data_IF_413553922487
#
_entry.id   IF_413553922487
#
_cell.length_a   1.000
_cell.length_b   1.000
_cell.length_c   1.000
_cell.angle_alpha   90.00
_cell.angle_beta   90.00
_cell.angle_gamma   90.00
#
_symmetry.space_group_name_H-M   'P 1'
#
loop_
_entity.id
_entity.type
_entity.pdbx_description
1 polymer ?
#
# COMPACT_ATOMS: atom_id res chain seq x y z
N UNK A 1 27.80 7.29 -17.33
CA UNK A 1 27.14 6.28 -16.28
C UNK A 1 26.13 6.49 -16.18
N UNK A 2 25.31 7.69 -16.41
CA UNK A 2 23.19 7.44 -15.98
C UNK A 2 23.00 7.18 -17.27
N UNK A 3 23.79 7.46 -18.43
CA UNK A 3 22.89 6.74 -19.69
C UNK A 3 22.90 5.27 -19.44
N UNK A 4 23.82 4.69 -19.19
CA UNK A 4 24.40 3.48 -18.84
C UNK A 4 22.97 3.11 -18.17
N UNK A 5 22.97 3.01 -17.02
CA UNK A 5 22.17 2.86 -15.63
C UNK A 5 20.48 3.22 -16.09
N UNK A 6 20.37 4.34 -16.44
CA UNK A 6 19.17 3.99 -16.94
C UNK A 6 18.79 3.20 -18.38
N UNK A 7 19.28 3.18 -19.14
CA UNK A 7 19.21 2.33 -20.54
C UNK A 7 19.46 1.25 -20.12
N UNK A 8 19.64 0.33 -19.65
CA UNK A 8 20.25 -0.87 -19.24
C UNK A 8 19.05 -1.41 -17.96
N UNK A 9 18.46 -0.76 -17.37
CA UNK A 9 17.45 -0.69 -16.68
C UNK A 9 16.22 -0.77 -17.18
N UNK A 10 16.15 0.19 -18.17
CA UNK A 10 14.56 -0.01 -18.71
C UNK A 10 14.82 -0.92 -19.94
N UNK A 11 15.99 -1.50 -20.51
CA UNK A 11 15.97 -2.70 -21.35
C UNK A 11 15.78 -3.31 -20.60
N UNK A 12 16.45 -4.48 -19.96
CA UNK A 12 16.25 -5.59 -18.70
C UNK A 12 14.66 -5.49 -18.42
N UNK A 13 14.27 -4.43 -17.84
CA UNK A 13 12.90 -4.47 -17.17
C UNK A 13 11.52 -4.40 -18.74
N UNK A 14 12.02 -4.15 -19.46
CA UNK A 14 11.65 -4.25 -20.92
C UNK A 14 11.24 -5.95 -21.20
N UNK A 15 12.36 -6.29 -21.61
CA UNK A 15 12.52 -7.90 -21.66
C UNK A 15 12.15 -8.83 -20.64
N UNK A 16 11.33 -8.24 -19.39
CA UNK A 16 10.39 -8.74 -18.50
C UNK A 16 10.94 -9.73 -17.41
N UNK A 17 12.66 -8.93 -17.24
CA UNK A 17 14.15 -9.22 -16.20
C UNK A 17 13.14 -8.77 -14.68
N UNK A 18 13.09 -9.33 -13.56
CA UNK A 18 12.73 -9.00 -12.31
C UNK A 18 13.07 -7.84 -11.60
N UNK A 19 12.49 -6.52 -11.33
CA UNK A 19 13.21 -5.14 -10.67
C UNK A 19 14.16 -5.79 -10.25
N UNK A 20 13.92 -6.44 -9.29
CA UNK A 20 15.20 -6.32 -8.21
C UNK A 20 17.00 -7.18 -9.12
N UNK A 21 16.35 -8.10 -9.90
CA UNK A 21 17.94 -8.28 -11.17
C UNK A 21 17.53 -7.37 -12.00
N UNK A 22 17.20 -6.42 -12.43
CA UNK A 22 17.17 -5.09 -13.66
C UNK A 22 18.00 -4.21 -12.84
N UNK A 23 17.54 -3.78 -11.63
CA UNK A 23 18.47 -2.55 -10.98
C UNK A 23 19.49 -3.22 -10.50
N UNK A 24 20.12 -4.31 -9.62
CA UNK A 24 21.23 -5.24 -9.56
C UNK A 24 22.31 -5.18 -10.66
N UNK A 25 21.75 -5.83 -11.89
CA UNK A 25 22.28 -5.96 -12.72
C UNK A 25 22.91 -4.28 -13.58
N UNK A 26 22.17 -3.65 -14.00
CA UNK A 26 22.47 -2.79 -14.20
C UNK A 26 23.48 -1.96 -13.29
N UNK A 27 23.44 -1.95 -11.86
CA UNK A 27 24.26 -1.15 -11.27
C UNK A 27 25.60 -1.77 -11.57
N UNK A 28 25.29 -3.21 -10.74
CA UNK A 28 26.69 -4.08 -11.18
C UNK A 28 27.83 -3.98 -12.67
N UNK A 29 27.10 -3.91 -13.29
CA UNK A 29 27.51 -3.63 -15.26
C UNK A 29 27.77 -2.41 -14.91
N UNK A 30 27.47 -1.16 -14.27
CA UNK A 30 28.24 0.38 -13.93
C UNK A 30 29.44 -0.02 -13.13
N UNK A 31 29.26 -0.55 -12.61
CA UNK A 31 31.04 -0.79 -11.36
C UNK A 31 31.72 -1.43 -12.48
N UNK A 32 31.55 -3.09 -13.27
CA UNK A 32 32.22 -3.50 -14.04
C UNK A 32 32.97 -3.01 -15.22
N UNK A 33 32.12 -2.45 -16.01
CA UNK A 33 32.72 -1.87 -17.31
C UNK A 33 32.49 -0.49 -17.42
N UNK A 34 32.11 0.25 -16.07
CA UNK A 34 32.72 1.83 -16.28
C UNK A 34 33.06 2.41 -14.92
N UNK A 35 33.95 1.85 -14.52
CA UNK A 35 35.03 1.55 -13.63
C UNK A 35 34.38 2.66 -12.44
N UNK A 36 32.94 2.32 -11.85
CA UNK A 36 31.89 3.03 -10.90
C UNK A 36 31.90 3.03 -9.30
N UNK A 37 33.24 2.07 -9.18
CA UNK A 37 33.86 1.37 -7.77
C UNK A 37 34.16 0.11 -7.20
N UNK A 38 34.31 -0.61 -6.40
CA UNK A 38 34.78 -1.83 -6.61
C UNK A 38 33.54 -3.04 -6.34
N UNK A 39 34.08 -4.06 -6.17
CA UNK A 39 33.08 -5.19 -6.50
C UNK A 39 32.64 -5.49 -4.71
N UNK A 40 33.57 -5.16 -3.74
CA UNK A 40 32.74 -5.26 -2.53
C UNK A 40 32.29 -4.04 -2.09
N UNK A 41 32.54 -3.17 -2.47
CA UNK A 41 31.35 -2.11 -2.76
C UNK A 41 29.41 -2.66 -3.36
N UNK A 42 29.16 -3.55 -4.03
CA UNK A 42 28.52 -4.57 -3.99
C UNK A 42 27.58 -5.10 -2.92
N UNK A 43 28.08 -6.23 -2.42
CA UNK A 43 27.71 -6.80 -1.14
C UNK A 43 27.21 -5.38 -0.07
N UNK A 44 28.28 -5.05 0.39
CA UNK A 44 28.57 -3.54 1.61
C UNK A 44 26.90 -2.68 0.99
N UNK A 45 26.70 -2.28 -0.12
CA UNK A 45 25.46 -1.19 -0.66
C UNK A 45 23.95 -2.41 -0.48
N UNK A 46 24.68 -3.30 -0.95
CA UNK A 46 22.84 -4.15 -0.85
C UNK A 46 22.47 -4.47 0.71
N UNK A 47 23.64 -4.94 1.22
CA UNK A 47 23.41 -5.32 2.72
C UNK A 47 23.18 -3.73 4.00
N UNK A 48 23.52 -2.56 3.93
CA UNK A 48 23.34 -1.61 3.93
C UNK A 48 22.03 -1.35 3.85
N UNK A 49 21.76 -1.60 2.62
CA UNK A 49 20.03 -1.06 2.18
C UNK A 49 18.84 -1.95 3.46
N UNK A 50 19.62 -3.17 3.38
CA UNK A 50 18.51 -4.22 3.66
C UNK A 50 18.86 -4.04 5.62
N UNK A 51 20.01 -3.75 5.88
CA UNK A 51 20.16 -3.67 7.32
C UNK A 51 19.60 -2.19 8.72
N UNK A 52 18.10 -2.45 8.74
CA UNK A 52 17.60 -1.64 8.99
C UNK A 52 16.76 -1.90 10.23
N UNK A 53 16.42 -1.35 11.31
CA UNK A 53 15.75 -1.86 12.69
C UNK A 53 14.29 -1.52 11.87
N UNK A 54 13.75 -0.10 11.22
CA UNK A 54 12.62 0.17 11.03
C UNK A 54 11.78 -1.29 10.24
N UNK A 55 13.11 -2.13 9.11
CA UNK A 55 12.42 -2.50 8.02
C UNK A 55 12.19 -4.16 8.83
N UNK A 56 12.67 -4.61 10.01
CA UNK A 56 11.83 -5.58 10.52
C UNK A 56 10.44 -5.61 11.09
N UNK A 57 9.78 -4.50 11.04
CA UNK A 57 8.57 -4.32 11.07
C UNK A 57 7.62 -4.99 9.81
N UNK A 58 8.58 -5.21 8.54
CA UNK A 58 7.55 -5.85 7.17
C UNK A 58 7.37 -7.48 7.41
N UNK A 59 8.40 -8.26 8.16
CA UNK A 59 8.25 -9.20 7.88
C UNK A 59 6.90 -9.82 9.11
N UNK A 60 6.84 -9.36 10.24
CA UNK A 60 6.18 -9.10 11.79
C UNK A 60 4.40 -8.60 11.33
N UNK A 61 4.82 -7.43 10.75
CA UNK A 61 3.26 -7.09 9.96
C UNK A 61 2.66 -8.51 8.66
N UNK A 62 3.53 -8.50 8.23
CA UNK A 62 3.03 -9.62 7.36
C UNK A 62 2.89 -10.87 7.21
N UNK A 63 3.60 -11.56 8.76
CA UNK A 63 3.35 -13.03 9.62
C UNK A 63 2.13 -12.42 10.39
N UNK A 64 1.57 -11.04 10.68
CA UNK A 64 0.50 -11.28 11.38
C UNK A 64 -1.19 -10.84 10.69
N UNK A 65 -0.70 -10.38 9.31
CA UNK A 65 -1.56 -10.44 8.22
C UNK A 65 -2.17 -11.55 7.72
N UNK A 66 -1.76 -12.54 8.06
CA UNK A 66 -1.62 -14.05 7.17
C UNK A 66 -2.36 -14.96 8.33
N UNK A 67 -1.58 -14.60 9.59
CA UNK A 67 -2.05 -15.49 10.66
C UNK A 67 -3.59 -15.14 10.97
N UNK A 68 -4.18 -13.67 10.90
CA UNK A 68 -5.06 -13.47 11.11
C UNK A 68 -6.07 -13.63 9.95
N UNK A 69 -5.56 -13.23 8.50
CA UNK A 69 -6.35 -13.97 7.42
C UNK A 69 -7.21 -15.08 7.25
N UNK A 70 -6.04 -16.44 8.28
CA UNK A 70 -6.27 -17.65 8.19
C UNK A 70 -6.78 -18.23 9.51
N UNK A 71 -7.47 -17.04 10.64
CA UNK A 71 -7.68 -17.36 12.21
C UNK A 71 -9.04 -16.80 11.47
N UNK A 72 -9.97 -17.10 10.65
CA UNK A 72 -10.97 -16.80 10.58
C UNK A 72 -11.72 -15.15 10.75
N UNK A 73 -10.64 -14.63 11.04
CA UNK A 73 -11.32 -12.92 11.32
C UNK A 73 -11.62 -12.37 9.92
N UNK A 74 -11.67 -12.86 8.25
CA UNK A 74 -11.96 -12.30 7.60
C UNK A 74 -13.58 -11.98 7.28
N UNK A 75 -13.80 -13.34 7.68
CA UNK A 75 -15.44 -13.50 7.48
C UNK A 75 -16.02 -12.79 8.79
N UNK A 76 -15.96 -12.92 9.68
CA UNK A 76 -16.74 -11.70 10.92
C UNK A 76 -16.41 -10.60 10.78
N UNK A 77 -15.33 -9.96 9.57
CA UNK A 77 -15.45 -8.80 10.07
C UNK A 77 -16.22 -8.04 8.73
N UNK A 78 -16.39 -9.48 7.73
CA UNK A 78 -17.29 -8.60 6.39
C UNK A 78 -18.50 -9.10 6.97
N UNK A 79 -19.04 -10.17 7.97
CA UNK A 79 -20.45 -10.09 8.17
C UNK A 79 -20.73 -8.65 9.45
N UNK A 80 -19.94 -8.11 9.78
CA UNK A 80 -19.70 -6.67 10.26
C UNK A 80 -19.90 -5.79 9.77
N UNK A 81 -19.30 -5.66 8.01
CA UNK A 81 -19.31 -4.40 7.93
C UNK A 81 -21.07 -4.54 6.69
N UNK A 82 -21.20 -5.88 6.97
CA UNK A 82 -22.25 -6.15 5.89
C UNK A 82 -23.82 -5.50 6.65
N UNK A 83 -23.67 -5.80 7.96
CA UNK A 83 -24.68 -5.53 9.16
C UNK A 83 -24.64 -3.81 8.81
N UNK A 84 -23.10 -2.71 8.77
CA UNK A 84 -23.49 -1.55 8.86
C UNK A 84 -24.10 -1.21 7.59
N UNK A 85 -23.48 -1.46 6.53
CA UNK A 85 -23.72 -0.62 4.84
C UNK A 85 -24.58 -1.78 3.74
N UNK A 86 -24.47 -2.97 4.24
CA UNK A 86 -25.00 -3.90 3.54
C UNK A 86 -26.89 -3.20 2.70
N UNK A 87 -26.84 -2.77 3.51
CA UNK A 87 -28.45 -2.12 3.86
C UNK A 87 -28.92 -1.05 2.30
N UNK A 88 -27.38 -0.56 2.02
CA UNK A 88 -27.41 0.47 0.78
C UNK A 88 -27.50 0.68 0.03
N UNK A 89 -27.48 0.58 -1.36
CA UNK A 89 -27.71 0.55 -2.74
C UNK A 89 -26.38 0.06 -3.68
N UNK A 90 -26.32 -0.74 -4.05
CA UNK A 90 -24.77 -1.50 -4.36
C UNK A 90 -24.48 -1.87 -2.74
N UNK A 91 -24.96 -2.59 -1.88
CA UNK A 91 -24.71 -2.98 -0.24
C UNK A 91 -22.81 -3.59 -0.22
N UNK A 92 -23.19 -4.55 -1.59
CA UNK A 92 -22.03 -5.66 -1.01
C UNK A 92 -20.45 -4.59 -1.45
N UNK A 93 -20.92 -3.78 -2.93
CA UNK A 93 -19.86 -2.50 -2.93
C UNK A 93 -18.92 -2.41 -1.84
N UNK A 94 -20.15 -1.43 -1.14
CA UNK A 94 -20.05 -0.83 0.21
C UNK A 94 -19.25 -1.48 1.32
N UNK A 95 -19.50 -2.92 1.21
CA UNK A 95 -18.91 -3.89 2.04
C UNK A 95 -17.86 -3.99 1.70
N UNK A 96 -17.44 -4.60 0.56
CA UNK A 96 -15.73 -4.32 -0.01
C UNK A 96 -15.38 -3.13 0.25
N UNK A 97 -15.01 -2.29 0.02
CA UNK A 97 -14.44 -0.75 0.44
C UNK A 97 -13.97 -1.00 2.08
N UNK A 98 -15.51 -0.70 2.93
CA UNK A 98 -15.45 -0.60 3.74
C UNK A 98 -14.84 -2.06 4.83
N UNK A 99 -14.70 -3.01 4.36
CA UNK A 99 -13.79 -4.34 4.39
C UNK A 99 -12.35 -4.22 4.33
N UNK A 100 -12.38 -3.90 3.15
CA UNK A 100 -10.66 -3.27 2.93
C UNK A 100 -10.34 -2.45 3.54
N UNK A 101 -11.05 -0.94 4.00
CA UNK A 101 -10.13 -0.07 5.01
C UNK A 101 -10.21 -0.79 6.54
N UNK A 102 -10.86 -1.96 7.09
CA UNK A 102 -10.86 -1.97 8.14
C UNK A 102 -9.48 -3.73 8.18
N UNK A 103 -9.61 -4.01 6.86
CA UNK A 103 -8.08 -5.17 6.78
C UNK A 103 -6.89 -4.62 6.54
N UNK A 104 -6.97 -3.50 5.65
CA UNK A 104 -5.54 -2.14 6.02
C UNK A 104 -5.08 -2.24 7.18
N UNK A 105 -5.82 -2.23 8.25
CA UNK A 105 -5.33 -2.25 9.78
C UNK A 105 -4.70 -3.24 9.86
N UNK A 106 -4.58 -4.54 9.19
CA UNK A 106 -4.17 -5.96 9.82
C UNK A 106 -3.27 -5.96 8.55
N UNK A 107 -3.06 -5.83 7.06
CA UNK A 107 -2.12 -6.11 6.23
C UNK A 107 -1.10 -5.37 5.86
N UNK A 108 -1.37 -3.93 5.69
CA UNK A 108 -0.25 -3.26 5.26
C UNK A 108 0.23 -3.61 3.91
N UNK A 109 -0.54 -4.49 3.01
CA UNK A 109 -0.28 -4.32 1.73
C UNK A 109 -1.29 -4.79 0.74
N UNK A 110 -1.77 -3.62 -0.42
CA UNK A 110 -2.32 -3.39 -1.31
C UNK A 110 -2.73 -5.15 -1.87
N UNK A 111 -1.67 -5.68 -2.45
CA UNK A 111 -1.59 -6.50 -3.04
C UNK A 111 -1.77 -7.84 -2.44
N UNK A 112 -1.61 -7.73 -1.20
CA UNK A 112 -1.94 -9.34 0.25
C UNK A 112 -4.04 -8.56 0.26
N UNK A 113 -4.50 -7.84 0.14
CA UNK A 113 -5.75 -7.40 0.09
C UNK A 113 -6.56 -7.58 -1.04
N UNK A 114 -6.06 -7.07 -1.68
CA UNK A 114 -6.45 -7.79 -3.43
C UNK A 114 -6.89 -8.98 -3.25
N UNK A 115 -5.65 -9.53 -2.89
CA UNK A 115 -5.91 -11.41 -3.28
C UNK A 115 -6.87 -12.26 -1.86
N UNK A 116 -6.38 -11.55 -0.51
CA UNK A 116 -7.90 -11.86 0.89
C UNK A 116 -9.02 -11.61 0.03
N UNK A 117 -9.07 -10.13 -0.07
CA UNK A 117 -10.29 -9.99 0.12
C UNK A 117 -11.12 -10.43 -1.57
N UNK A 118 -10.66 -10.72 -2.47
CA UNK A 118 -10.84 -11.02 -4.15
C UNK A 118 -11.69 -12.47 -3.85
N UNK A 119 -11.09 -13.23 -3.44
CA UNK A 119 -11.55 -14.46 -2.78
C UNK A 119 -12.55 -14.67 -2.30
N UNK A 120 -13.16 -13.84 -1.54
CA UNK A 120 -14.08 -13.64 -0.59
C UNK A 120 -15.35 -12.98 -1.24
N UNK A 121 -15.36 -11.77 -1.50
CA UNK A 121 -16.36 -10.71 -2.21
C UNK A 121 -16.64 -11.06 -3.79
N UNK A 122 -15.66 -11.10 -4.60
CA UNK A 122 -16.21 -10.91 -6.14
C UNK A 122 -16.88 -12.63 -6.52
N UNK A 123 -16.69 -13.87 -5.73
CA UNK A 123 -17.98 -14.56 -6.32
C UNK A 123 -19.51 -14.16 -5.82
N UNK A 124 -19.03 -13.60 -4.34
CA UNK A 124 -20.52 -13.42 -3.91
C UNK A 124 -21.46 -12.14 -5.04
N UNK A 125 -20.41 -11.07 -5.04
CA UNK A 125 -20.47 -9.78 -5.83
C UNK A 125 -21.45 -10.73 -7.40
N UNK A 126 -21.17 -11.03 -7.79
CA UNK A 126 -21.60 -11.81 -9.48
C UNK A 126 -22.93 -12.63 -8.94
N UNK A 127 -22.80 -13.50 -7.93
CA UNK A 127 -23.83 -14.11 -7.92
C UNK A 127 -25.24 -13.03 -7.61
N UNK A 128 -24.78 -12.21 -6.62
CA UNK A 128 -26.00 -10.94 -6.30
C UNK A 128 -26.24 -9.96 -7.98
N UNK A 129 -25.64 -10.43 -8.87
CA UNK A 129 -25.60 -9.69 -9.87
C UNK A 129 -25.28 -8.13 -10.35
N UNK A 130 -23.92 -7.98 -9.82
CA UNK A 130 -22.73 -6.99 -10.31
C UNK A 130 -22.52 -7.76 -11.43
N UNK A 131 -21.65 -6.93 -12.37
CA UNK A 131 -20.96 -7.43 -13.14
C UNK A 131 -19.68 -7.28 -12.91
N UNK A 132 -18.73 -8.27 -13.97
CA UNK A 132 -17.54 -8.62 -13.53
C UNK A 132 -16.44 -7.76 -13.52
N UNK A 133 -16.92 -6.69 -14.45
CA UNK A 133 -15.72 -5.91 -14.50
C UNK A 133 -16.09 -4.43 -13.49
N UNK A 134 -17.06 -4.29 -13.10
CA UNK A 134 -17.72 -3.29 -11.49
C UNK A 134 -17.40 -3.99 -10.14
N UNK A 135 -16.71 -5.48 -10.19
CA UNK A 135 -16.53 -6.08 -9.24
C UNK A 135 -14.96 -6.29 -8.77
N UNK A 136 -14.38 -6.54 -9.94
CA UNK A 136 -13.30 -6.40 -10.44
C UNK A 136 -12.37 -4.63 -9.89
N UNK A 137 -13.01 -3.85 -10.65
CA UNK A 137 -13.03 -2.41 -10.22
C UNK A 137 -12.81 -1.80 -8.37
N UNK A 138 -13.84 -2.02 -7.67
CA UNK A 138 -14.14 -1.96 -6.75
C UNK A 138 -13.01 -3.04 -5.89
N UNK A 139 -13.03 -3.71 -6.06
CA UNK A 139 -11.97 -4.55 -5.35
C UNK A 139 -10.38 -4.20 -5.39
N UNK A 140 -10.32 -3.86 -7.10
CA UNK A 140 -9.02 -3.48 -6.93
C UNK A 140 -8.68 -2.45 -6.16
N UNK A 141 -9.51 -1.25 -6.56
CA UNK A 141 -9.30 0.29 -6.00
C UNK A 141 -9.17 0.31 -4.38
N UNK A 142 -10.42 -0.41 -3.78
CA UNK A 142 -10.39 -0.24 -2.28
C UNK A 142 -9.22 -1.04 -1.71
N UNK A 143 -8.56 -2.22 -2.49
CA UNK A 143 -7.29 -2.60 -1.75
C UNK A 143 -6.57 -1.27 -2.04
N UNK A 144 -5.96 -0.89 -2.33
CA UNK A 144 -5.50 0.30 -2.46
C UNK A 144 -4.93 0.91 -1.44
N UNK A 145 -6.38 1.22 -0.17
CA UNK A 145 -6.35 1.69 1.39
C UNK A 145 -5.23 1.11 2.09
N UNK A 146 -5.26 -0.51 1.85
CA UNK A 146 -4.53 -0.75 2.48
C UNK A 146 -3.07 -0.34 2.99
N UNK A 147 -2.43 0.23 1.78
CA UNK A 147 -1.29 0.85 2.53
C UNK A 147 -1.62 2.14 2.56
N UNK A 148 -2.54 2.69 3.04
CA UNK A 148 -2.74 4.67 3.60
C UNK A 148 -3.00 3.84 4.40
N UNK A 149 -4.11 3.01 5.31
CA UNK A 149 -4.98 2.58 6.63
C UNK A 149 -2.83 2.31 7.40
N UNK A 150 -2.59 2.67 8.63
CA UNK A 150 -2.04 1.98 9.42
C UNK A 150 -2.22 0.60 9.93
N UNK A 151 -1.26 -0.16 9.87
CA UNK A 151 -0.33 -0.40 9.58
C UNK A 151 0.06 -0.37 8.04
N UNK A 152 0.81 0.49 7.53
CA UNK A 152 1.60 0.38 6.18
C UNK A 152 2.90 0.00 6.13
N UNK A 153 3.42 -1.65 5.51
CA UNK A 153 4.61 -1.65 4.68
C UNK A 153 5.05 -0.18 4.23
N UNK A 154 4.64 0.28 2.65
CA UNK A 154 5.22 1.55 2.29
C UNK A 154 6.01 2.41 3.39
N UNK A 155 4.58 3.24 4.06
CA UNK A 155 5.22 3.86 5.51
C UNK A 155 6.40 3.98 5.70
N UNK A 156 6.41 2.41 6.67
CA UNK A 156 7.64 1.57 6.82
C UNK A 156 8.96 1.49 6.00
N UNK A 157 8.68 1.29 5.30
CA UNK A 157 9.78 1.74 4.61
C UNK A 157 10.64 3.29 3.98
N UNK A 158 9.15 4.07 3.79
CA UNK A 158 9.71 5.73 3.75
C UNK A 158 9.98 6.12 4.75
N UNK A 159 9.61 5.53 6.32
CA UNK A 159 10.25 6.26 7.50
C UNK A 159 11.85 5.84 7.57
N UNK A 160 12.19 4.21 6.98
CA UNK A 160 13.70 4.06 7.35
C UNK A 160 14.25 4.65 6.32
N UNK A 161 13.92 4.75 4.96
CA UNK A 161 14.87 5.33 4.23
C UNK A 161 14.81 6.81 4.54
N UNK A 162 14.09 7.81 5.26
CA UNK A 162 13.97 8.86 4.90
C UNK A 162 14.39 9.41 6.75
N UNK A 163 14.26 8.45 7.53
CA UNK A 163 15.01 9.04 9.08
C UNK A 163 13.48 9.34 9.74
N UNK A 164 12.58 9.21 8.88
CA UNK A 164 11.16 10.04 9.67
C UNK A 164 10.63 9.54 10.78
N UNK A 165 9.27 9.96 11.91
CA UNK A 165 8.71 9.10 13.14
C UNK A 165 7.53 7.68 12.16
N UNK A 166 8.05 6.54 12.08
CA UNK A 166 6.55 5.68 11.73
C UNK A 166 5.10 5.90 12.04
N UNK A 167 5.36 6.47 13.31
CA UNK A 167 4.30 6.91 14.12
C UNK A 167 3.68 7.82 13.75
N UNK A 168 4.39 9.06 13.46
CA UNK A 168 3.86 9.91 12.85
C UNK A 168 3.28 10.27 11.19
N UNK A 169 3.66 9.06 10.60
CA UNK A 169 3.54 8.66 9.20
C UNK A 169 2.06 7.91 9.38
N UNK A 170 1.93 6.99 10.11
CA UNK A 170 0.67 6.07 10.38
C UNK A 170 -0.66 6.96 11.17
N UNK A 171 -0.51 7.67 11.42
CA UNK A 171 -1.20 8.93 12.14
C UNK A 171 -1.67 9.69 10.84
N UNK A 172 -0.91 10.41 9.97
CA UNK A 172 -1.03 11.27 9.56
C UNK A 172 -1.91 10.43 7.65
N UNK A 173 -1.76 9.31 7.81
CA UNK A 173 -2.41 8.07 6.70
C UNK A 173 -4.17 7.78 7.24
N UNK A 174 -4.54 8.06 8.70
CA UNK A 174 -5.71 7.17 8.81
C UNK A 174 -6.70 8.59 8.16
N UNK A 175 -6.78 9.86 8.36
CA UNK A 175 -7.35 10.64 7.55
C UNK A 175 -7.56 10.23 6.29
N UNK A 176 -6.75 10.30 5.47
CA UNK A 176 -6.62 9.93 4.23
C UNK A 176 -7.29 8.88 3.67
N UNK A 177 -6.92 7.81 4.70
CA UNK A 177 -7.30 6.59 4.16
C UNK A 177 -9.11 6.44 4.10
N UNK A 178 -9.89 7.20 5.14
CA UNK A 178 -11.48 7.20 5.48
C UNK A 178 -11.57 7.84 4.31
N UNK A 179 -10.94 9.06 4.21
CA UNK A 179 -11.41 10.23 3.22
C UNK A 179 -11.30 9.51 1.32
N UNK A 180 -10.27 8.78 1.03
CA UNK A 180 -10.12 7.62 -0.10
C UNK A 180 -11.21 6.82 0.08
N UNK A 181 -11.62 6.13 1.01
CA UNK A 181 -12.85 4.74 1.21
C UNK A 181 -14.14 5.61 0.83
N UNK A 182 -14.53 6.81 1.90
CA UNK A 182 -15.55 7.31 1.35
C UNK A 182 -16.03 8.21 0.41
N UNK A 183 -14.73 8.04 -0.60
CA UNK A 183 -15.11 8.78 -2.20
C UNK A 183 -15.47 7.41 -2.88
N UNK A 184 -14.72 6.46 -2.53
CA UNK A 184 -14.50 5.16 -3.50
C UNK A 184 -16.17 4.70 -3.14
N UNK A 185 -16.76 4.71 -1.83
CA UNK A 185 -18.08 4.09 -1.66
C UNK A 185 -19.37 5.27 -2.53
N UNK A 186 -18.74 6.49 -2.29
CA UNK A 186 -19.94 7.28 -3.07
C UNK A 186 -19.94 6.43 -4.94
N UNK A 187 -18.56 6.51 -5.05
CA UNK A 187 -18.48 6.11 -6.59
C UNK A 187 -19.68 4.75 -7.10
N UNK A 188 -18.81 3.58 -5.99
CA UNK A 188 -20.03 2.59 -5.19
C UNK A 188 -21.48 2.83 -5.85
N UNK A 189 -21.86 3.56 -5.14
CA UNK A 189 -23.38 3.91 -4.77
C UNK A 189 -23.66 4.67 -6.35
N UNK A 190 -23.41 5.21 -7.08
CA UNK A 190 -24.03 5.61 -8.13
C UNK A 190 -23.22 4.31 -9.39
N UNK A 191 -22.45 4.08 -9.58
CA UNK A 191 -21.98 2.36 -10.29
C UNK A 191 -22.76 1.31 -10.19
N UNK A 192 -23.22 1.53 -9.15
CA UNK A 192 -23.93 0.68 -8.75
C UNK A 192 -25.86 0.72 -9.04
N UNK A 193 -26.65 2.00 -9.04
CA UNK A 193 -27.30 2.49 -9.60
C UNK A 193 -27.06 2.51 -11.14
N UNK A 194 -25.87 2.97 -11.97
CA UNK A 194 -26.52 2.48 -13.46
C UNK A 194 -26.11 1.55 -13.45
N UNK A 195 -25.96 0.43 -13.30
CA UNK A 195 -25.59 -1.12 -13.50
C UNK A 195 -27.09 -1.29 -13.14
N UNK A 196 -28.00 -0.57 -12.74
CA UNK A 196 -29.06 -1.47 -11.79
C UNK A 196 -28.84 -2.45 -10.90
N UNK A 197 -27.88 -2.62 -9.92
CA UNK A 197 -27.48 -3.76 -9.50
C UNK A 197 -29.05 -3.58 -8.18
N UNK A 198 -29.38 -4.91 -8.24
CA UNK A 198 -30.87 -4.95 -6.77
C UNK A 198 -30.12 -4.33 -5.42
N UNK A 199 -31.00 -4.07 -5.21
CA UNK A 199 -30.97 -2.90 -4.14
C UNK A 199 -31.22 -4.22 -3.06
N UNK A 200 -30.66 -5.10 -1.56
CA UNK A 200 -30.87 -5.90 -1.14
C UNK A 200 -31.54 -5.35 0.13
N UNK A 201 -33.00 -6.51 0.04
CA UNK A 201 -33.99 -6.21 0.67
C UNK A 201 -33.39 -6.01 2.62
N UNK A 202 -33.45 -5.08 3.21
CA UNK A 202 -33.25 -4.47 4.50
C UNK A 202 -33.23 -3.29 4.77
N UNK A 203 -33.21 -2.49 6.18
CA UNK A 203 -33.19 -1.81 6.70
C UNK A 203 -31.82 -1.59 7.92
N UNK A 204 -31.22 -0.49 8.15
CA UNK A 204 -30.19 -0.74 9.33
C UNK A 204 -31.42 -0.96 10.48
N UNK A 205 -30.67 -1.87 11.15
CA UNK A 205 -31.18 -2.46 12.98
C UNK A 205 -29.54 -2.62 13.56
N UNK A 206 -29.85 -2.26 14.78
CA UNK A 206 -28.95 -1.65 15.49
C UNK A 206 -28.42 -3.26 16.07
N UNK A 207 -29.32 -4.20 16.05
CA UNK A 207 -28.92 -5.65 16.77
C UNK A 207 -28.14 -6.20 15.60
N UNK A 208 -28.03 -6.24 14.91
CA UNK A 208 -27.16 -7.30 14.00
C UNK A 208 -25.72 -6.37 13.89
N UNK A 209 -25.77 -4.86 14.54
CA UNK A 209 -24.40 -4.63 14.40
C UNK A 209 -23.90 -4.57 15.30
N UNK A 210 -24.08 -4.42 17.15
CA UNK A 210 -23.73 -5.23 18.03
C UNK A 210 -23.20 -6.56 17.67
N UNK A 211 -24.44 -7.28 17.29
CA UNK A 211 -24.14 -8.69 17.36
C UNK A 211 -22.37 -8.92 16.63
N UNK A 212 -22.25 -8.39 15.28
CA UNK A 212 -21.32 -8.33 14.54
C UNK A 212 -19.76 -7.75 15.12
N UNK A 213 -20.39 -6.77 15.89
CA UNK A 213 -19.50 -6.01 16.83
C UNK A 213 -18.43 -7.07 17.82
N UNK A 214 -19.57 -7.37 18.23
CA UNK A 214 -19.36 -8.97 19.38
C UNK A 214 -18.91 -10.03 19.04
N UNK A 215 -18.83 -10.36 17.84
CA UNK A 215 -17.74 -11.17 16.51
C UNK A 215 -16.92 -10.98 16.74
N UNK A 216 -16.45 -9.56 15.81
CA UNK A 216 -15.18 -9.07 15.51
C UNK A 216 -14.49 -8.35 16.85
N UNK A 217 -14.51 -8.29 17.47
CA UNK A 217 -13.69 -6.58 18.43
C UNK A 217 -12.31 -7.50 18.67
N UNK A 218 -12.33 -8.82 18.49
CA UNK A 218 -10.30 -8.92 18.31
C UNK A 218 -10.07 -8.30 17.31
N UNK A 219 -10.74 -8.84 15.67
CA UNK A 219 -10.38 -7.93 15.01
C UNK A 219 -10.27 -6.96 14.86
N UNK A 220 -11.08 -6.10 15.31
CA UNK A 220 -10.90 -4.47 15.49
C UNK A 220 -10.15 -3.69 16.11
N UNK A 221 -9.66 -4.85 17.09
CA UNK A 221 -8.97 -4.26 18.70
C UNK A 221 -7.32 -4.34 17.48
N UNK A 222 -6.87 -5.42 16.76
CA UNK A 222 -5.85 -4.93 16.00
C UNK A 222 -5.08 -3.96 15.61
N UNK A 223 -5.70 -3.21 15.16
CA UNK A 223 -5.25 -2.22 14.73
C UNK A 223 -5.21 -0.83 15.38
N UNK A 224 -5.90 -0.42 16.93
CA UNK A 224 -6.48 0.01 17.98
C UNK A 224 -4.99 -0.37 18.59
N UNK A 225 -4.39 -1.38 18.55
CA UNK A 225 -3.45 -1.92 19.83
C UNK A 225 -2.08 -1.57 19.32
N UNK A 226 -2.18 -1.99 17.38
CA UNK A 226 -0.86 -1.48 16.75
C UNK A 226 -0.71 0.18 17.17
N UNK A 227 -1.71 0.96 16.23
CA UNK A 227 -1.32 2.22 16.26
C UNK A 227 -1.79 3.07 17.58
N UNK A 228 -2.46 2.99 18.94
CA UNK A 228 -2.69 3.35 20.14
C UNK A 228 -1.21 3.31 20.54
N UNK A 229 -0.10 2.09 20.55
CA UNK A 229 0.58 1.98 21.55
C UNK A 229 2.22 2.35 20.59
N UNK A 230 1.92 2.85 19.37
CA UNK A 230 2.78 3.43 18.81
C UNK A 230 2.87 4.60 19.05
N UNK A 231 1.76 5.30 19.09
CA UNK A 231 1.11 7.15 19.42
C UNK A 231 1.49 7.01 20.88
N UNK A 232 0.95 6.25 22.03
CA UNK A 232 1.68 6.68 23.39
C UNK A 232 3.05 6.50 23.18
N UNK A 233 3.82 6.33 22.45
CA UNK A 233 5.62 6.00 22.69
C UNK A 233 5.99 5.05 23.33
N UNK A 234 4.29 3.71 23.43
CA UNK A 234 5.00 2.78 24.62
C UNK A 234 6.20 1.57 23.80
N UNK A 235 5.69 1.84 22.62
CA UNK A 235 6.68 0.68 21.24
C UNK A 235 6.89 1.69 20.44
N UNK A 236 8.19 1.06 19.85
CA UNK A 236 8.08 0.91 18.28
C UNK A 236 7.77 0.23 17.08
N UNK A 237 7.47 1.30 16.07
CA UNK A 237 6.60 0.17 15.07
C UNK A 237 7.30 -1.10 15.05
N UNK A 238 8.46 -1.30 15.01
CA UNK A 238 9.12 -3.28 14.89
C UNK A 238 8.26 -3.75 15.89
N UNK A 239 8.35 -3.25 17.41
CA UNK A 239 7.78 -4.18 18.72
C UNK A 239 6.53 -3.96 18.41
N UNK A 240 5.53 -2.66 18.14
CA UNK A 240 4.06 -3.12 17.82
C UNK A 240 4.05 -4.26 16.64
N UNK A 241 5.10 -4.52 15.97
CA UNK A 241 4.75 -5.82 14.82
C UNK A 241 4.86 -7.14 15.66
N UNK A 242 5.55 -7.24 16.67
CA UNK A 242 5.74 -8.22 17.77
C UNK A 242 4.36 -8.53 18.42
N UNK A 243 4.24 -7.47 18.86
CA UNK A 243 2.58 -7.28 19.60
C UNK A 243 1.74 -7.58 18.21
N UNK A 244 1.75 -7.26 17.35
CA UNK A 244 0.34 -8.18 16.51
C UNK A 244 0.93 -9.66 16.15
N UNK A 245 1.51 -9.82 15.94
CA UNK A 245 2.29 -11.22 15.71
C UNK A 245 1.50 -12.10 16.81
N UNK A 246 1.99 -11.84 17.91
CA UNK A 246 1.67 -12.35 19.61
C UNK A 246 -0.29 -12.64 19.54
N UNK A 247 -0.50 -11.05 18.80
CA UNK A 247 -1.91 -11.32 19.49
C UNK A 247 -3.10 -11.57 17.87
N UNK A 248 -2.29 -11.84 16.77
CA UNK A 248 -3.22 -12.86 15.63
C UNK A 248 -2.99 -13.74 16.29
N UNK A 249 -1.89 -14.73 16.74
CA UNK A 249 -1.76 -16.20 17.29
C UNK A 249 -2.88 -16.24 18.48
N UNK A 250 -3.02 -15.40 19.17
CA UNK A 250 -3.50 -15.53 20.38
C UNK A 250 -5.35 -15.71 19.79
N UNK A 251 -5.57 -14.53 19.28
CA UNK A 251 -7.05 -14.69 18.11
C UNK A 251 -7.20 -15.28 17.64
N UNK A 252 -6.72 -15.71 16.76
CA UNK A 252 -7.17 -16.91 16.22
C UNK A 252 -6.88 -18.27 16.17
N UNK A 253 -6.14 -18.10 17.07
CA UNK A 253 -5.79 -19.62 17.73
C UNK A 253 -6.46 -20.14 18.93
N UNK A 254 -6.94 -19.35 20.16
CA UNK A 254 -7.64 -19.29 21.61
C UNK A 254 -9.17 -18.75 20.92
N UNK A 255 -9.13 -17.54 20.89
CA UNK A 255 -9.96 -17.11 20.88
C UNK A 255 -11.56 -17.23 19.48
N UNK A 256 -11.05 -17.80 18.54
CA UNK A 256 -11.67 -18.01 17.04
C UNK A 256 -11.67 -19.80 16.86
N UNK A 257 -10.33 -20.16 17.33
CA UNK A 257 -10.13 -21.33 17.38
C UNK A 257 -10.12 -22.14 15.96
N UNK A 258 -9.80 -21.09 15.04
CA UNK A 258 -10.12 -21.59 13.72
C UNK A 258 -8.45 -21.49 13.00
N UNK A 259 -7.12 -21.41 13.94
CA UNK A 259 -5.88 -21.11 13.16
C UNK A 259 -5.22 -22.57 13.77
N UNK A 260 -5.12 -23.38 12.03
CA UNK A 260 -4.39 -24.53 12.93
C UNK A 260 -3.30 -24.69 12.42
N UNK A 261 -2.18 -25.23 12.79
CA UNK A 261 -1.29 -25.83 12.43
C UNK A 261 -0.05 -25.00 11.15
N UNK A 262 -0.91 -25.98 10.20
CA UNK A 262 -0.61 -25.68 8.78
C UNK A 262 -1.02 -24.46 8.69
N UNK A 263 -1.95 -23.50 8.96
CA UNK A 263 -2.22 -22.37 8.44
C UNK A 263 -0.77 -21.54 9.05
N UNK A 264 -0.44 -21.86 10.00
CA UNK A 264 0.50 -20.95 11.18
C UNK A 264 2.23 -21.82 10.01
N UNK A 265 2.03 -22.79 9.64
CA UNK A 265 2.98 -23.18 8.81
C UNK A 265 3.17 -22.20 7.32
N UNK A 266 1.90 -22.14 6.90
CA UNK A 266 1.88 -21.85 5.51
C UNK A 266 2.08 -20.27 5.34
N UNK A 267 1.80 -19.08 7.26
CA UNK A 267 1.88 -17.98 6.87
C UNK A 267 3.31 -17.34 7.08
N UNK A 268 3.99 -18.38 7.81
CA UNK A 268 5.54 -18.30 7.90
C UNK A 268 6.05 -18.42 6.78
N UNK A 269 5.64 -19.59 5.95
CA UNK A 269 6.26 -19.70 4.34
C UNK A 269 5.99 -18.64 3.80
N UNK A 270 5.02 -18.10 3.70
CA UNK A 270 4.25 -16.87 2.98
C UNK A 270 4.84 -15.17 3.23
N UNK A 271 5.40 -15.65 4.66
CA UNK A 271 6.02 -14.09 5.24
C UNK A 271 7.84 -14.41 4.65
N UNK A 272 7.92 -15.64 4.67
CA UNK A 272 10.03 -15.52 4.13
C UNK A 272 10.06 -15.40 3.09
N UNK A 273 8.67 -15.83 2.00
CA UNK A 273 8.85 -15.40 0.27
C UNK A 273 8.40 -14.11 0.18
N UNK A 274 7.36 -13.24 0.86
CA UNK A 274 7.41 -11.88 0.99
C UNK A 274 8.36 -10.99 0.84
N UNK A 275 8.92 -11.34 2.15
CA UNK A 275 9.89 -10.29 2.57
C UNK A 275 11.05 -10.34 2.11
N UNK A 276 11.63 -11.58 1.52
CA UNK A 276 12.61 -12.32 1.16
C UNK A 276 12.67 -11.59 -0.35
N UNK A 277 11.72 -11.26 -0.98
CA UNK A 277 11.20 -10.15 -2.82
C UNK A 277 11.64 -8.70 -1.86
N UNK A 278 11.27 -8.27 -0.73
CA UNK A 278 11.02 -7.20 -0.56
C UNK A 278 12.29 -6.33 -0.33
N UNK A 279 12.91 -7.39 0.80
CA UNK A 279 14.64 -6.90 1.41
C UNK A 279 15.34 -7.48 -0.36
N UNK A 280 15.10 -8.07 -1.32
CA UNK A 280 16.38 -8.08 -2.61
C UNK A 280 16.12 -6.77 -3.57
N UNK A 281 14.38 -6.44 -3.46
CA UNK A 281 14.27 -5.29 -4.27
C UNK A 281 14.96 -4.07 -3.30
N UNK A 282 15.00 -4.09 -2.26
CA UNK A 282 15.54 -3.01 -1.32
C UNK A 282 16.96 -3.00 -1.36
N UNK A 283 17.47 -4.09 -0.87
CA UNK A 283 19.12 -3.75 -1.31
C UNK A 283 19.92 -3.52 -2.77
N UNK A 284 18.85 -4.74 -3.73
CA UNK A 284 19.19 -3.51 -5.20
C UNK A 284 19.49 -2.28 -5.51
N UNK A 285 17.69 -1.94 -4.92
CA UNK A 285 17.72 -0.08 -5.19
C UNK A 285 18.34 0.29 -4.41
N UNK A 286 19.04 -0.18 -3.27
CA UNK A 286 19.75 0.83 -2.53
C UNK A 286 21.39 0.77 -3.58
N UNK A 287 21.59 -0.30 -4.31
CA UNK A 287 23.23 -0.64 -4.84
C UNK A 287 22.63 0.63 -6.03
N UNK A 288 21.75 0.54 -6.72
CA UNK A 288 21.47 1.45 -7.90
C UNK A 288 21.51 3.17 -7.34
N UNK A 289 21.05 2.67 -6.35
CA UNK A 289 20.84 4.98 -5.85
C UNK A 289 22.33 5.70 -5.57
N UNK A 290 22.49 4.59 -5.01
CA UNK A 290 24.49 4.56 -5.12
C UNK A 290 24.68 5.09 -5.87
N UNK A 291 24.83 4.09 -7.30
CA UNK A 291 25.39 4.51 -8.57
C UNK A 291 24.62 5.60 -9.50
N UNK A 292 23.53 5.67 -8.78
CA UNK A 292 23.03 7.09 -9.66
C UNK A 292 23.61 8.48 -9.11
N UNK A 293 23.30 8.53 -7.89
CA UNK A 293 23.85 9.62 -7.10
C UNK A 293 25.22 9.87 -7.30
N UNK A 294 26.39 9.04 -7.15
CA UNK A 294 27.68 8.76 -7.65
C UNK A 294 27.63 9.73 -9.30
N UNK A 295 27.05 8.85 -10.02
CA UNK A 295 26.89 9.72 -11.20
C UNK A 295 26.35 11.28 -11.27
N UNK A 296 25.88 11.48 -10.14
CA UNK A 296 24.98 13.03 -10.18
C UNK A 296 24.04 12.89 -10.73
N UNK A 297 22.86 12.18 -10.50
CA UNK A 297 21.69 12.36 -11.18
C UNK A 297 20.90 12.88 -10.58
N UNK A 298 20.99 13.00 -8.80
CA UNK A 298 20.21 13.43 -8.00
C UNK A 298 20.33 14.94 -8.30
N UNK A 299 21.44 15.61 -8.39
CA UNK A 299 22.29 17.46 -9.34
C UNK A 299 21.40 17.30 -10.41
N UNK A 300 20.92 16.53 -10.95
CA UNK A 300 20.69 16.99 -12.64
C UNK A 300 19.33 16.66 -12.28
N UNK A 301 18.09 16.04 -11.50
CA UNK A 301 17.26 15.81 -11.63
C UNK A 301 16.53 17.51 -10.42
N UNK A 302 17.48 17.45 -9.63
CA UNK A 302 16.95 18.76 -8.54
C UNK A 302 17.41 20.41 -9.07
N UNK A 303 18.22 20.02 -10.45
CA UNK A 303 18.43 21.45 -11.35
C UNK A 303 17.12 21.71 -12.16
N UNK A 304 17.12 20.51 -12.81
CA UNK A 304 15.99 20.65 -13.67
C UNK A 304 14.50 20.65 -13.34
N UNK A 305 14.14 20.09 -11.97
CA UNK A 305 12.97 20.58 -10.90
C UNK A 305 12.98 21.75 -10.88
N UNK A 306 13.93 22.38 -10.26
CA UNK A 306 14.14 23.87 -9.97
C UNK A 306 14.52 24.84 -10.73
N UNK A 307 14.62 24.24 -11.67
CA UNK A 307 14.53 25.29 -13.07
C UNK A 307 13.79 25.61 -13.60
N UNK A 308 12.97 24.52 -13.67
CA UNK A 308 11.13 24.63 -13.53
C UNK A 308 10.46 25.73 -12.86
N UNK A 309 10.25 25.22 -11.75
CA UNK A 309 9.66 26.28 -10.16
C UNK A 309 10.26 26.07 -9.08
N UNK A 310 10.42 27.04 -8.34
CA UNK A 310 10.58 26.88 -6.90
C UNK A 310 9.49 26.90 -6.19
N UNK A 311 8.06 26.86 -6.60
CA UNK A 311 6.93 27.10 -5.67
C UNK A 311 6.70 25.49 -5.06
N UNK A 312 6.54 25.48 -3.42
CA UNK A 312 6.36 24.10 -2.96
C UNK A 312 5.56 23.26 -3.81
N UNK A 313 4.18 23.75 -3.79
CA UNK A 313 3.24 23.06 -4.62
C UNK A 313 3.17 22.61 -6.22
N UNK A 314 4.00 23.08 -6.78
CA UNK A 314 4.34 23.09 -8.10
C UNK A 314 5.22 21.75 -7.70
N UNK A 315 6.18 21.52 -7.56
CA UNK A 315 6.98 20.44 -7.11
C UNK A 315 6.59 19.11 -6.31
N UNK A 316 5.85 19.40 -5.42
CA UNK A 316 5.18 18.31 -4.96
C UNK A 316 3.86 18.10 -6.08
N UNK A 317 3.28 18.48 -6.73
CA UNK A 317 2.34 17.96 -7.62
C UNK A 317 3.65 17.21 -8.77
N UNK A 318 4.87 17.87 -9.14
CA UNK A 318 5.64 17.12 -9.89
C UNK A 318 6.26 15.65 -9.61
N UNK A 319 6.35 15.84 -8.04
CA UNK A 319 7.12 14.41 -7.67
C UNK A 319 5.61 13.48 -7.03
N UNK A 320 4.28 13.77 -6.94
CA UNK A 320 3.59 13.07 -7.14
C UNK A 320 3.16 12.22 -8.25
N UNK A 321 3.43 13.23 -9.37
CA UNK A 321 3.08 13.05 -10.63
C UNK A 321 4.47 11.62 -11.45
N UNK A 322 5.51 12.30 -10.68
CA UNK A 322 6.92 11.26 -11.42
C UNK A 322 6.37 9.96 -10.44
N UNK A 323 5.88 9.43 -8.81
CA UNK A 323 5.54 8.62 -8.24
C UNK A 323 4.45 7.73 -8.96
N UNK A 324 3.50 8.81 -9.61
CA UNK A 324 2.25 7.87 -9.99
C UNK A 324 3.16 7.45 -11.42
N UNK A 325 3.39 7.83 -12.42
CA UNK A 325 4.10 7.23 -13.07
C UNK A 325 4.48 6.25 -13.14
N UNK A 326 6.11 6.10 -12.20
CA UNK A 326 6.59 5.00 -11.78
C UNK A 326 5.94 4.02 -11.39
N UNK A 327 4.96 4.19 -10.84
CA UNK A 327 4.23 3.08 -9.62
C UNK A 327 3.44 2.22 -11.01
N UNK A 328 3.14 2.83 -11.90
CA UNK A 328 2.02 2.15 -13.30
C UNK A 328 3.19 0.93 -13.36
N UNK A 329 4.09 1.23 -13.51
CA UNK A 329 5.46 -0.08 -14.19
C UNK A 329 6.34 -0.79 -13.07
N UNK A 330 6.15 -0.37 -12.00
CA UNK A 330 6.97 -0.92 -10.81
C UNK A 330 6.34 -0.59 -9.92
N UNK A 331 5.98 -2.07 -8.94
CA UNK A 331 6.03 -2.29 -7.34
C UNK A 331 6.60 -1.40 -6.63
N UNK A 332 5.52 -1.14 -5.25
CA UNK A 332 5.30 0.34 -4.62
C UNK A 332 6.79 -0.01 -3.84
N UNK A 333 7.45 -0.95 -3.66
CA UNK A 333 8.70 -1.29 -2.70
C UNK A 333 10.13 -0.63 -3.62
N UNK A 334 10.09 -0.79 -4.43
CA UNK A 334 10.80 -0.37 -5.95
C UNK A 334 10.81 0.58 -6.11
N UNK A 335 9.60 1.60 -6.36
CA UNK A 335 9.54 2.71 -6.31
C UNK A 335 10.12 3.70 -5.43
N UNK A 336 9.48 3.12 -4.16
CA UNK A 336 9.92 3.74 -3.14
C UNK A 336 11.50 3.87 -2.70
N UNK A 337 12.13 2.92 -3.04
CA UNK A 337 13.62 2.67 -2.31
C UNK A 337 14.41 3.47 -3.73
N UNK A 338 13.76 3.47 -4.93
CA UNK A 338 14.75 4.24 -5.85
C UNK A 338 14.59 5.28 -5.68
N UNK A 339 13.37 6.53 -5.51
CA UNK A 339 13.46 7.89 -5.99
C UNK A 339 13.28 8.14 -4.47
N UNK A 340 12.44 7.93 -3.35
CA UNK A 340 12.72 8.40 -2.21
C UNK A 340 13.86 9.44 -1.68
N UNK A 341 15.31 8.61 -1.99
CA UNK A 341 16.46 9.11 -1.72
C UNK A 341 16.79 10.29 -2.20
N UNK A 342 16.50 10.11 -3.85
CA UNK A 342 16.44 11.28 -4.90
C UNK A 342 15.72 12.66 -4.65
N UNK A 343 14.18 12.34 -4.38
CA UNK A 343 13.66 13.54 -4.65
C UNK A 343 13.40 13.95 -3.36
N UNK A 344 13.42 13.17 -2.05
CA UNK A 344 13.00 13.87 -0.51
C UNK A 344 13.83 14.88 -0.16
N UNK A 345 15.33 15.07 -0.31
CA UNK A 345 15.88 16.11 -0.21
C UNK A 345 15.22 17.46 -1.16
N UNK A 346 15.02 17.05 -2.45
CA UNK A 346 14.52 18.33 -3.40
C UNK A 346 13.65 18.85 -2.57
N UNK A 347 12.51 18.05 -2.12
CA UNK A 347 11.27 18.64 -1.68
C UNK A 347 11.10 19.43 -0.31
N UNK A 348 12.49 18.79 1.01
CA UNK A 348 12.45 19.12 1.95
C UNK A 348 12.93 20.64 1.75
N UNK A 349 14.01 20.98 0.79
CA UNK A 349 14.53 22.26 0.09
C UNK A 349 13.78 23.35 -0.20
N UNK A 350 12.39 23.02 -0.64
CA UNK A 350 11.43 23.91 -0.84
C UNK A 350 10.58 24.12 0.12
N UNK A 351 10.97 23.47 1.29
CA UNK A 351 9.82 23.72 2.76
C UNK A 351 8.92 22.41 2.52
N UNK A 352 8.40 21.67 1.99
CA UNK A 352 7.56 20.46 1.80
C UNK A 352 8.09 19.71 3.07
N UNK A 353 6.67 19.73 3.90
CA UNK A 353 6.53 18.83 4.90
C UNK A 353 6.86 17.57 4.90
N UNK A 354 7.71 17.30 5.64
CA UNK A 354 8.20 15.60 5.41
C UNK A 354 6.85 14.34 5.20
N UNK A 355 5.83 14.50 6.56
CA UNK A 355 5.13 13.51 6.60
C UNK A 355 3.90 13.80 5.57
N UNK A 356 3.70 15.02 4.88
CA UNK A 356 2.81 15.64 4.48
C UNK A 356 3.26 14.71 2.86
N UNK A 357 4.57 14.92 2.32
CA UNK A 357 4.90 14.33 1.22
C UNK A 357 4.89 13.13 1.13
N UNK A 358 5.26 12.37 2.38
CA UNK A 358 4.92 10.61 2.16
C UNK A 358 4.01 10.31 2.19
N UNK A 359 3.25 10.23 2.90
CA UNK A 359 1.49 10.20 3.03
C UNK A 359 0.69 10.51 1.59
N UNK A 360 1.04 11.41 0.93
CA UNK A 360 0.39 11.97 -0.62
C UNK A 360 1.35 10.65 -1.68
N UNK A 361 2.33 10.34 -1.64
CA UNK A 361 3.14 9.52 -2.17
C UNK A 361 2.40 8.12 -1.83
N UNK A 362 2.76 7.73 -0.60
CA UNK A 362 1.70 6.73 -0.12
C UNK A 362 0.27 6.62 -1.16
N UNK A 363 -0.38 7.46 -0.87
CA UNK A 363 -1.60 7.24 -1.85
C UNK A 363 -1.21 7.13 -3.51
N UNK A 364 -0.86 8.16 -4.02
CA UNK A 364 -0.55 8.00 -5.24
C UNK A 364 0.16 6.89 -5.72
N UNK A 365 0.82 6.16 -4.93
CA UNK A 365 1.08 5.16 -5.54
C UNK A 365 0.44 3.68 -5.20
N UNK A 366 -1.02 3.73 -4.48
CA UNK A 366 -1.48 3.23 -4.05
C UNK A 366 -2.61 2.97 -6.04
N UNK A 367 -2.95 4.31 -6.26
CA UNK A 367 -3.61 4.57 -7.57
C UNK A 367 -2.81 3.81 -8.73
N UNK A 368 -1.19 4.58 -8.93
CA UNK A 368 -0.58 3.54 -9.44
C UNK A 368 -0.43 2.25 -9.61
N UNK A 369 -0.94 1.32 -8.18
CA UNK A 369 -1.12 0.32 -8.33
C UNK A 369 -2.50 -1.16 -9.05
N UNK A 370 -3.45 -0.05 -9.50
CA UNK A 370 -4.10 0.01 -10.23
C UNK A 370 -4.65 0.58 -11.42
N UNK A 371 -3.40 1.71 -11.85
CA UNK A 371 -3.24 2.02 -13.28
C UNK A 371 -2.89 1.28 -14.19
N UNK A 372 -2.93 0.90 -15.15
CA UNK A 372 -2.32 -0.05 -16.57
C UNK A 372 -1.10 1.01 -16.74
N UNK A 373 0.12 0.21 -16.86
CA UNK A 373 0.05 -1.02 -17.99
C UNK A 373 0.43 -1.89 -16.91
N UNK A 374 1.35 -1.81 -15.73
CA UNK A 374 0.91 -2.67 -15.32
C UNK A 374 -0.14 -2.77 -14.42
N UNK A 375 0.20 -2.24 -13.02
CA UNK A 375 -1.27 -2.01 -12.18
C UNK A 375 -1.10 -3.26 -11.35
N UNK A 376 -0.57 -3.87 -10.52
CA UNK A 376 -0.35 -5.27 -9.88
C UNK A 376 -1.67 -5.70 -9.42
N UNK A 377 -2.35 -4.48 -8.62
CA UNK A 377 -3.79 -4.50 -8.20
C UNK A 377 -4.74 -5.31 -9.20
N UNK A 378 -4.68 -4.54 -9.63
CA UNK A 378 -6.09 -4.57 -10.98
C UNK A 378 -5.26 -6.21 -11.96
N UNK A 379 -4.59 -6.33 -12.03
CA UNK A 379 -3.82 -8.00 -12.74
C UNK A 379 -4.50 -8.89 -11.66
N UNK A 380 -3.90 -8.91 -10.56
CA UNK A 380 -4.12 -10.09 -9.82
C UNK A 380 -5.73 -10.22 -9.12
N UNK A 381 -6.71 -9.50 -9.49
CA UNK A 381 -8.24 -8.66 -9.26
C UNK A 381 -8.92 -9.39 -10.78
N UNK A 382 -8.26 -9.07 -12.03
CA UNK A 382 -8.68 -9.80 -13.05
C UNK A 382 -8.27 -11.17 -13.41
N UNK A 383 -7.20 -11.33 -13.01
CA UNK A 383 -6.68 -12.80 -12.90
C UNK A 383 -7.88 -13.37 -12.14
N UNK A 384 -8.37 -13.60 -11.14
CA UNK A 384 -8.99 -14.20 -10.29
C UNK A 384 -10.51 -14.08 -11.23
N UNK A 385 -11.42 -13.67 -11.95
CA UNK A 385 -12.29 -13.47 -12.49
C UNK A 385 -12.44 -13.63 -13.83
N UNK A 386 -11.08 -14.45 -14.19
CA UNK A 386 -10.81 -14.12 -16.29
C UNK A 386 -11.57 -13.44 -16.42
N UNK A 387 -11.21 -12.34 -16.36
CA UNK A 387 -11.47 -11.01 -17.29
C UNK A 387 -9.85 -10.28 -17.75
N UNK A 388 -10.22 -9.25 -18.97
CA UNK A 388 -9.02 -8.77 -18.91
C UNK A 388 -8.82 -7.03 -18.20
N UNK A 389 -7.30 -6.64 -18.25
CA UNK A 389 -7.82 -4.99 -18.03
C UNK A 389 -8.02 -3.67 -18.47
N UNK A 390 -8.08 -4.09 -20.02
CA UNK A 390 -8.62 -3.13 -21.13
C UNK A 390 -10.25 -3.31 -20.71
N UNK A 391 -11.12 -4.03 -20.13
CA UNK A 391 -12.46 -4.28 -20.49
C UNK A 391 -12.91 -3.53 -18.94
N UNK A 392 -11.91 -3.64 -17.58
CA UNK A 392 -12.25 -3.24 -16.59
C UNK A 392 -11.73 -1.51 -16.65
N UNK A 393 -10.70 -1.09 -16.95
CA UNK A 393 -10.65 -0.10 -16.62
C UNK A 393 -11.48 1.05 -17.34
N UNK A 394 -12.28 1.49 -17.74
CA UNK A 394 -13.26 2.01 -18.25
C UNK A 394 -14.14 2.05 -17.00
N UNK A 395 -14.36 1.04 -16.63
CA UNK A 395 -15.48 0.74 -14.87
C UNK A 395 -14.19 1.43 -13.67
N UNK A 396 -13.24 1.06 -13.80
CA UNK A 396 -12.05 1.72 -13.19
C UNK A 396 -11.78 3.67 -12.89
N UNK A 397 -12.12 3.94 -13.80
CA UNK A 397 -11.44 5.43 -13.95
C UNK A 397 -12.22 6.62 -13.45
N UNK A 398 -13.73 6.17 -12.74
CA UNK A 398 -14.52 7.39 -11.92
C UNK A 398 -14.13 6.84 -10.48
N UNK A 399 -13.35 5.64 -10.10
CA UNK A 399 -12.68 6.00 -8.47
C UNK A 399 -11.65 6.29 -8.89
N UNK A 400 -10.47 5.94 -9.70
CA UNK A 400 -9.33 6.42 -9.90
C UNK A 400 -9.21 8.41 -9.93
N UNK A 401 -10.61 8.75 -10.81
CA UNK A 401 -10.87 10.15 -10.50
C UNK A 401 -11.34 10.71 -9.03
N UNK A 402 -11.95 9.98 -8.60
CA UNK A 402 -12.60 9.89 -7.43
C UNK A 402 -11.29 10.34 -6.48
N UNK A 403 -10.34 9.44 -6.03
CA UNK A 403 -8.95 9.12 -5.31
C UNK A 403 -8.32 10.48 -6.09
N UNK A 404 -7.53 10.73 -7.15
CA UNK A 404 -7.38 12.13 -7.26
C UNK A 404 -7.99 13.68 -6.84
N UNK A 405 -9.38 13.62 -6.74
CA UNK A 405 -10.29 14.32 -5.94
C UNK A 405 -9.37 14.70 -4.31
N UNK A 406 -9.46 13.45 -3.94
CA UNK A 406 -9.27 13.53 -2.52
C UNK A 406 -7.62 13.87 -2.33
N UNK A 407 -6.85 13.55 -3.24
CA UNK A 407 -5.40 14.09 -3.36
C UNK A 407 -5.33 15.80 -3.48
N UNK A 408 -5.81 16.15 -4.03
CA UNK A 408 -5.94 17.57 -4.82
C UNK A 408 -6.64 18.17 -3.26
N UNK A 409 -7.43 17.83 -2.95
CA UNK A 409 -8.12 18.21 -1.13
C UNK A 409 -7.06 17.69 -0.49
N UNK A 410 -6.23 17.26 -0.23
CA UNK A 410 -5.22 16.87 0.32
C UNK A 410 -3.75 17.89 0.51
N UNK A 411 -3.86 18.45 -0.64
CA UNK A 411 -2.28 19.10 -1.35
C UNK A 411 -3.06 20.49 -0.97
N UNK A 412 -4.34 20.79 -1.34
CA UNK A 412 -4.88 21.98 -1.07
C UNK A 412 -4.83 22.44 0.24
N UNK A 413 -5.33 21.55 1.37
CA UNK A 413 -5.48 21.47 2.69
C UNK A 413 -4.51 20.24 3.77
N UNK A 414 -3.17 20.41 3.20
CA UNK A 414 -2.47 19.35 4.65
C UNK A 414 -2.73 19.23 5.83
N UNK A 415 -3.41 20.58 6.13
CA UNK A 415 -3.78 19.86 7.90
C UNK A 415 -4.93 18.36 8.18
N UNK A 416 -4.98 17.76 6.64
CA UNK A 416 -6.06 16.56 6.80
C UNK A 416 -5.05 15.42 6.91
N UNK A 417 -3.37 15.54 6.87
CA UNK A 417 -2.73 14.58 6.83
C UNK A 417 -2.44 15.21 7.98
N UNK A 418 -1.77 15.84 9.01
CA UNK A 418 -1.21 16.56 9.83
C UNK A 418 -1.55 16.87 11.19
N UNK A 419 -3.34 17.00 10.85
CA UNK A 419 -4.21 17.01 12.16
C UNK A 419 -4.10 15.82 12.93
N UNK A 420 -4.07 14.70 12.97
CA UNK A 420 -4.12 13.21 13.64
C UNK A 420 -2.46 13.22 14.02
N UNK A 421 -1.13 13.75 13.81
CA UNK A 421 0.13 13.67 13.77
C UNK A 421 0.61 14.25 15.20
N UNK A 422 -0.40 15.37 15.10
CA UNK A 422 -0.34 16.20 17.06
C UNK A 422 -0.73 15.34 18.05
N UNK A 423 -1.54 14.18 17.69
CA UNK A 423 -1.66 13.10 18.64
C UNK A 423 -0.43 12.89 19.57
N UNK A 424 0.77 12.91 18.72
CA UNK A 424 2.31 12.69 19.35
C UNK A 424 2.58 13.33 20.06
N UNK A 425 2.58 14.49 20.10
CA UNK A 425 3.30 15.80 20.33
C UNK A 425 3.59 15.96 22.34
#
# INVERSE_FOLDING_TARGET
>A
MIAWLLSSFFVLLFLGVPIAMSLGLSAIGGILFLGGGSTVTIAQRMFEGMNSFALLAIPLYTFAGFTMSKGGISKRLMDFCYSIVGHIYGGLAHVNVLSSMIFAGISGSAVADTAGVSGMFMPEMVRKGYSKNFTVAVTAISSTIGIIIPPSIPMVVIAGICGISTGKLFLGGIIPGILCGLAQMIVSYFMAKKEGVPKEPGHFTIGPVLHGLWESWPALLMPIIIVGTITMGIVSPTEAGVIAVVYGLFAGGIIYRELKWEDIKFAFAETVRTSGRIFIVIGAAKLYTVMLTTAGFDKWVAKTMLGFSTNPTVILIMILLIFFIVTMFMESIATLTLFMPILYPIALGVGIDPIVLSVLITVVIGVGLVTPPVGMCIYVACDLMDVTVGEVFPTLVPFIAATFICIALMVAFPQLILLPTYLMA
#
